data_IF_463538169865
#
_entry.id   IF_463538169865
#
_cell.length_a   1.000
_cell.length_b   1.000
_cell.length_c   1.000
_cell.angle_alpha   90.00
_cell.angle_beta   90.00
_cell.angle_gamma   90.00
#
_symmetry.space_group_name_H-M   'P 1'
#
loop_
_entity.id
_entity.type
_entity.pdbx_description
1 polymer ?
#
# COMPACT_ATOMS: atom_id res chain seq x y z
N UNK A 1 6.65 27.91 0.13
CA UNK A 1 6.79 27.24 1.36
C UNK A 1 5.35 27.26 1.71
N UNK A 2 4.93 28.51 1.61
CA UNK A 2 3.53 28.33 2.64
C UNK A 2 2.66 27.63 2.10
N UNK A 3 2.18 27.04 0.35
CA UNK A 3 1.36 25.75 -0.46
C UNK A 3 1.75 24.68 0.24
N UNK A 4 3.39 24.07 1.01
CA UNK A 4 3.23 23.16 1.12
C UNK A 4 2.53 22.77 2.48
N UNK A 5 3.11 23.61 3.47
CA UNK A 5 2.57 23.24 4.87
C UNK A 5 0.82 23.72 4.95
N UNK A 6 0.19 24.16 4.05
CA UNK A 6 -1.20 23.84 4.63
C UNK A 6 -1.67 22.48 3.35
N UNK A 7 -0.95 21.53 2.69
CA UNK A 7 -1.80 20.45 2.37
C UNK A 7 -1.60 19.56 3.11
N UNK A 8 -0.75 19.43 4.48
CA UNK A 8 -0.70 18.48 5.54
C UNK A 8 -1.65 18.18 6.39
N UNK A 9 -2.29 18.66 6.31
CA UNK A 9 -3.95 18.18 7.00
C UNK A 9 -4.87 18.34 6.13
N UNK A 10 -5.00 17.62 5.10
CA UNK A 10 -5.95 17.46 3.75
C UNK A 10 -5.32 16.23 3.10
N UNK A 11 -6.67 15.24 2.99
CA UNK A 11 -7.25 14.31 2.09
C UNK A 11 -6.88 15.58 0.62
N UNK A 12 -5.78 15.03 -0.38
CA UNK A 12 -5.86 15.70 -1.69
C UNK A 12 -6.48 14.66 -2.35
N UNK A 13 -7.14 14.72 -4.14
CA UNK A 13 -7.74 14.61 -4.68
C UNK A 13 -7.43 15.51 -6.04
N UNK A 14 -6.73 14.67 -7.10
CA UNK A 14 -6.23 15.50 -8.10
C UNK A 14 -8.33 15.78 -9.09
N UNK A 15 -8.22 16.90 -9.56
CA UNK A 15 -9.50 17.02 -10.43
C UNK A 15 -8.72 17.39 -11.68
N UNK A 16 -9.56 16.17 -12.46
CA UNK A 16 -8.94 16.09 -14.10
C UNK A 16 -9.42 18.04 -14.93
N UNK A 17 -8.14 18.18 -15.98
CA UNK A 17 -8.34 19.59 -16.23
C UNK A 17 -9.92 19.55 -17.28
N UNK A 18 -9.94 18.27 -18.05
CA UNK A 18 -10.67 18.00 -18.83
C UNK A 18 -12.60 18.02 -18.00
N UNK A 19 -12.68 18.56 -16.63
CA UNK A 19 -13.60 18.61 -15.81
C UNK A 19 -14.24 19.67 -15.14
N UNK A 20 -13.19 20.49 -15.56
CA UNK A 20 -12.61 22.09 -15.01
C UNK A 20 -14.04 22.46 -15.70
N UNK A 21 -14.76 23.82 -14.67
CA UNK A 21 -16.23 24.21 -15.01
C UNK A 21 -17.66 23.03 -14.73
N UNK A 22 -17.18 21.91 -14.76
CA UNK A 22 -18.23 21.39 -14.07
C UNK A 22 -18.93 20.57 -13.01
N UNK A 23 -19.65 20.25 -12.66
CA UNK A 23 -19.97 19.31 -11.36
C UNK A 23 -19.73 18.21 -11.60
N UNK A 24 -18.79 17.65 -10.62
CA UNK A 24 -18.33 16.05 -10.71
C UNK A 24 -18.55 15.60 -9.22
N UNK A 25 -18.34 13.96 -10.09
CA UNK A 25 -18.60 13.24 -8.85
C UNK A 25 -17.22 12.57 -8.05
N UNK A 26 -16.44 12.99 -7.18
CA UNK A 26 -14.48 12.38 -7.37
C UNK A 26 -14.94 11.65 -6.01
N UNK A 27 -14.73 10.35 -6.08
CA UNK A 27 -14.32 9.04 -5.50
C UNK A 27 -13.33 9.22 -4.32
N UNK A 28 -13.91 9.58 -2.66
CA UNK A 28 -13.38 9.65 -1.98
C UNK A 28 -13.07 8.68 -0.82
N UNK A 29 -13.69 7.43 -1.05
CA UNK A 29 -13.58 6.24 -0.12
C UNK A 29 -13.96 5.39 -0.57
N UNK A 30 -13.54 3.85 0.11
CA UNK A 30 -14.28 2.63 -0.87
C UNK A 30 -15.89 2.28 -0.26
N UNK A 31 -16.74 1.66 -0.91
CA UNK A 31 -18.00 1.75 -0.71
C UNK A 31 -18.03 0.62 0.73
N UNK A 32 -17.03 -0.22 1.10
CA UNK A 32 -17.60 -0.97 2.40
C UNK A 32 -16.83 -0.45 3.72
N UNK A 33 -15.76 0.61 3.17
CA UNK A 33 -15.51 1.67 4.76
C UNK A 33 -16.36 2.71 4.85
N UNK A 34 -17.22 3.31 3.42
CA UNK A 34 -18.32 4.21 3.77
C UNK A 34 -19.65 3.13 4.96
N UNK A 35 -20.23 1.89 4.18
CA UNK A 35 -20.71 1.33 4.64
C UNK A 35 -20.87 0.60 6.47
N UNK A 36 -19.28 0.42 6.71
CA UNK A 36 -19.14 0.03 8.03
C UNK A 36 -18.91 1.38 8.96
N UNK A 37 -18.88 2.74 8.51
CA UNK A 37 -17.96 3.60 9.80
C UNK A 37 -19.46 4.97 9.20
N UNK A 38 -19.97 4.68 8.45
CA UNK A 38 -20.87 6.12 8.46
C UNK A 38 -21.10 6.77 9.67
N UNK A 39 -21.29 5.81 10.89
CA UNK A 39 -21.60 7.25 12.01
C UNK A 39 -20.46 7.20 13.12
N UNK A 40 -19.23 6.88 12.17
CA UNK A 40 -17.76 6.95 12.89
C UNK A 40 -17.43 7.86 12.71
N UNK A 41 -17.59 8.77 11.60
CA UNK A 41 -17.07 9.40 10.89
C UNK A 41 -17.65 11.10 10.18
N UNK A 42 -17.06 12.24 10.14
CA UNK A 42 -17.77 13.35 9.47
C UNK A 42 -16.53 13.50 8.31
N UNK A 43 -16.71 14.04 6.75
CA UNK A 43 -16.02 14.72 6.24
C UNK A 43 -16.04 16.50 6.26
N UNK A 44 -15.03 17.07 6.45
CA UNK A 44 -15.38 18.36 6.65
C UNK A 44 -14.80 19.11 4.85
N UNK A 45 -15.31 19.82 4.52
CA UNK A 45 -15.38 20.42 3.65
C UNK A 45 -15.72 22.08 3.40
N UNK A 46 -14.90 22.94 3.27
CA UNK A 46 -14.92 24.69 3.38
C UNK A 46 -15.72 24.93 4.70
N UNK A 47 -15.31 24.22 5.78
CA UNK A 47 -15.53 24.43 7.30
C UNK A 47 -16.90 23.83 7.13
N UNK A 48 -18.06 23.37 6.54
CA UNK A 48 -19.06 22.37 6.90
C UNK A 48 -18.53 20.74 6.42
N UNK A 49 -19.87 20.72 7.68
CA UNK A 49 -20.19 19.04 7.57
C UNK A 49 -20.44 18.47 6.90
N UNK A 50 -20.78 16.82 6.84
CA UNK A 50 -20.66 16.12 5.63
C UNK A 50 -21.05 15.03 6.04
N UNK A 51 -21.80 14.35 5.69
CA UNK A 51 -21.61 12.42 5.77
C UNK A 51 -20.84 12.01 5.08
N UNK A 52 -20.50 10.45 5.83
CA UNK A 52 -19.59 9.94 5.47
C UNK A 52 -19.77 9.14 4.06
N UNK A 53 -19.24 9.51 3.18
CA UNK A 53 -19.80 9.27 1.45
C UNK A 53 -19.04 8.63 0.64
N UNK A 54 -19.08 7.28 -0.20
CA UNK A 54 -18.46 7.29 -1.34
C UNK A 54 -17.73 8.12 -2.66
N UNK A 55 -18.83 9.23 -2.73
CA UNK A 55 -18.66 10.07 -3.80
C UNK A 55 -18.78 11.30 -3.09
N UNK A 56 -17.64 12.28 -3.30
CA UNK A 56 -18.35 13.79 -3.20
C UNK A 56 -18.43 14.54 -4.52
N UNK A 57 -19.81 15.55 -4.41
CA UNK A 57 -20.09 16.56 -5.48
C UNK A 57 -19.09 17.63 -5.09
N UNK A 58 -18.76 17.67 -6.36
CA UNK A 58 -17.89 19.45 -6.08
C UNK A 58 -18.07 20.23 -7.25
N UNK A 59 -17.88 21.74 -7.46
CA UNK A 59 -17.48 22.14 -8.77
C UNK A 59 -15.93 22.40 -8.97
N UNK A 60 -15.48 21.87 -10.46
CA UNK A 60 -14.56 21.48 -10.94
C UNK A 60 -13.41 22.72 -10.31
N UNK A 61 -13.78 23.86 -10.29
CA UNK A 61 -13.26 25.58 -10.56
C UNK A 61 -11.71 25.15 -10.43
N UNK A 62 -11.43 24.30 -9.18
CA UNK A 62 -10.34 24.23 -8.51
C UNK A 62 -9.40 22.62 -9.19
N UNK A 63 -8.22 22.48 -9.39
CA UNK A 63 -7.27 21.20 -9.58
C UNK A 63 -7.50 20.12 -8.48
N UNK A 64 -7.60 20.85 -7.45
CA UNK A 64 -7.94 19.79 -6.27
C UNK A 64 -8.96 19.70 -5.25
N UNK A 65 -9.59 18.59 -5.22
CA UNK A 65 -10.45 18.56 -3.52
C UNK A 65 -9.67 18.40 -2.61
N UNK A 66 -9.96 19.28 -2.10
CA UNK A 66 -9.41 19.29 -0.32
C UNK A 66 -10.06 18.66 0.86
N UNK A 67 -10.36 17.76 1.35
CA UNK A 67 -11.58 17.62 2.32
C UNK A 67 -10.51 16.70 3.85
N UNK A 68 -11.09 17.20 4.91
CA UNK A 68 -10.49 16.29 6.52
C UNK A 68 -11.91 15.59 6.49
N UNK A 69 -11.36 14.42 6.77
CA UNK A 69 -11.62 13.43 8.12
C UNK A 69 -12.17 14.03 9.71
N UNK A 70 -13.44 13.61 10.06
CA UNK A 70 -13.44 13.53 11.87
C UNK A 70 -14.10 12.50 12.34
N UNK A 71 -13.42 11.90 13.06
CA UNK A 71 -13.92 11.08 14.30
C UNK A 71 -15.73 11.75 15.02
N UNK A 72 -16.49 10.98 15.10
CA UNK A 72 -17.43 11.03 15.68
C UNK A 72 -17.38 10.45 16.88
N UNK A 73 -17.01 11.06 18.16
CA UNK A 73 -17.69 10.32 19.50
C UNK A 73 -16.25 9.63 20.24
N UNK A 74 -16.67 8.48 20.69
CA UNK A 74 -15.40 7.98 21.06
C UNK A 74 -15.50 6.17 20.66
N UNK A 75 -16.14 5.94 19.90
CA UNK A 75 -16.39 4.96 19.35
C UNK A 75 -15.05 3.87 18.69
N UNK A 76 -14.09 2.87 19.19
CA UNK A 76 -13.60 2.25 19.02
C UNK A 76 -13.94 1.63 16.86
N UNK A 77 -12.72 2.50 16.04
CA UNK A 77 -12.74 1.56 14.67
C UNK A 77 -12.25 0.34 14.52
N UNK A 78 -13.47 -0.50 13.96
CA UNK A 78 -13.19 -1.82 13.91
C UNK A 78 -12.56 -2.43 12.69
N UNK A 79 -12.73 -1.37 11.91
CA UNK A 79 -12.46 -1.86 9.92
C UNK A 79 -11.81 -0.89 9.39
N UNK A 80 -10.86 -1.09 8.83
CA UNK A 80 -10.37 -0.09 7.73
C UNK A 80 -10.11 -0.70 6.27
N UNK A 81 -10.42 -1.54 6.30
CA UNK A 81 -10.69 -2.70 4.90
C UNK A 81 -11.20 -1.51 4.10
N UNK A 82 -10.45 -1.26 2.72
CA UNK A 82 -11.19 -0.99 1.41
C UNK A 82 -11.27 0.79 2.10
N UNK A 83 -10.55 1.47 2.75
CA UNK A 83 -10.95 2.83 3.22
C UNK A 83 -10.85 3.42 1.90
N UNK A 84 -9.88 3.47 0.87
CA UNK A 84 -9.15 4.23 -0.07
C UNK A 84 -9.85 3.42 -1.03
N UNK A 85 -10.46 2.38 -1.31
CA UNK A 85 -10.10 1.31 -2.12
C UNK A 85 -10.25 2.23 -3.44
N UNK A 86 -9.91 1.98 -4.74
CA UNK A 86 -10.15 2.18 -6.24
C UNK A 86 -9.79 4.16 -5.77
N UNK A 87 -9.93 4.88 -5.01
CA UNK A 87 -9.68 6.47 -5.09
C UNK A 87 -8.67 7.11 -6.14
N UNK A 88 -8.57 6.44 -7.08
CA UNK A 88 -7.67 6.84 -8.15
C UNK A 88 -7.53 7.92 -8.39
N UNK A 89 -7.93 9.07 -8.03
CA UNK A 89 -7.59 10.56 -7.70
C UNK A 89 -6.95 11.05 -6.24
N UNK A 90 -6.74 10.19 -5.38
CA UNK A 90 -6.19 10.49 -4.07
C UNK A 90 -4.75 10.50 -4.34
N UNK A 91 -3.98 11.84 -4.24
CA UNK A 91 -2.55 11.91 -3.96
C UNK A 91 -2.29 12.20 -3.20
N UNK A 92 -2.17 12.14 -2.26
CA UNK A 92 -1.47 12.83 -0.66
C UNK A 92 -2.63 12.26 0.81
N UNK A 93 -2.17 12.24 1.65
CA UNK A 93 -2.95 11.99 3.13
C UNK A 93 -2.23 12.79 3.85
N UNK A 94 -3.31 13.29 5.05
CA UNK A 94 -2.78 14.59 6.08
C UNK A 94 -1.79 13.62 7.04
N UNK A 95 -0.90 14.43 7.60
CA UNK A 95 -0.23 13.90 8.64
C UNK A 95 -0.70 13.25 10.16
N UNK A 96 -2.16 13.33 9.87
CA UNK A 96 -2.76 13.08 11.34
C UNK A 96 -4.25 12.37 10.56
N UNK A 97 -3.96 11.54 9.19
CA UNK A 97 -4.71 10.95 9.02
C UNK A 97 -5.22 9.71 9.95
N UNK A 98 -4.38 8.79 10.59
CA UNK A 98 -4.21 7.72 11.58
C UNK A 98 -4.52 8.15 13.45
N UNK A 99 -4.72 9.42 13.31
CA UNK A 99 -4.97 10.07 14.32
C UNK A 99 -6.32 9.42 15.49
N UNK A 100 -6.74 7.76 15.29
CA UNK A 100 -7.79 7.34 15.48
C UNK A 100 -7.14 6.23 16.17
N UNK A 101 -7.93 5.90 17.31
CA UNK A 101 -7.62 4.52 17.86
C UNK A 101 -8.21 3.15 17.07
N UNK A 102 -7.38 2.48 16.47
CA UNK A 102 -7.29 1.72 15.77
C UNK A 102 -6.74 0.03 16.38
N UNK A 103 -6.73 0.06 17.64
CA UNK A 103 -5.99 -1.07 18.57
C UNK A 103 -7.06 -2.20 18.40
N UNK A 104 -8.16 -2.17 17.90
CA UNK A 104 -9.10 -3.30 17.58
C UNK A 104 -9.34 -3.70 16.33
N UNK A 105 -8.63 -2.45 15.50
CA UNK A 105 -8.46 -3.30 13.76
C UNK A 105 -7.27 -4.20 13.93
N UNK A 106 -7.40 -5.78 12.82
CA UNK A 106 -6.71 -6.61 12.85
C UNK A 106 -6.64 -6.74 11.07
N UNK A 107 -7.45 -5.89 10.24
CA UNK A 107 -7.36 -6.06 8.88
C UNK A 107 -7.29 -4.59 8.28
N UNK A 108 -6.16 -4.17 7.71
CA UNK A 108 -6.37 -3.14 6.58
C UNK A 108 -5.88 -3.86 5.07
N UNK A 109 -6.70 -5.10 4.78
CA UNK A 109 -6.42 -5.47 3.24
C UNK A 109 -7.35 -4.37 2.33
N UNK A 110 -6.79 -4.16 1.18
CA UNK A 110 -7.08 -3.29 0.04
C UNK A 110 -7.35 -1.88 0.65
N UNK A 111 -6.73 -0.98 1.60
CA UNK A 111 -6.84 -0.01 1.85
C UNK A 111 -6.46 0.95 0.98
N UNK A 112 -5.45 0.91 0.30
CA UNK A 112 -4.79 1.62 -1.29
C UNK A 112 -5.46 1.19 -2.03
N UNK A 113 -5.62 -0.02 -1.97
CA UNK A 113 -5.85 -0.33 -3.44
C UNK A 113 -6.42 0.40 -4.22
N UNK A 114 -5.70 0.44 -5.99
CA UNK A 114 -5.87 1.21 -7.23
C UNK A 114 -6.31 2.60 -6.78
N UNK A 115 -5.32 3.08 -5.40
CA UNK A 115 -4.79 4.70 -5.53
C UNK A 115 -3.84 4.80 -6.72
N UNK A 116 -4.23 5.10 -8.08
CA UNK A 116 -3.20 5.62 -8.84
C UNK A 116 -2.54 6.60 -8.95
N UNK A 117 -3.22 7.52 -8.33
CA UNK A 117 -2.12 8.95 -8.23
C UNK A 117 -1.86 8.63 -6.95
N UNK A 118 -1.89 8.20 -5.64
CA UNK A 118 -0.90 8.10 -4.83
C UNK A 118 0.35 8.27 -4.66
N UNK A 119 1.40 9.19 -4.87
CA UNK A 119 2.66 9.50 -4.59
C UNK A 119 3.27 9.39 -3.97
N UNK A 120 3.02 9.08 -2.72
CA UNK A 120 3.57 9.42 -1.22
C UNK A 120 2.75 8.96 -0.36
N UNK A 121 3.01 8.67 0.92
CA UNK A 121 2.62 8.19 2.28
C UNK A 121 3.13 9.27 3.10
N UNK A 122 2.25 10.18 3.96
CA UNK A 122 3.16 10.56 5.12
C UNK A 122 3.92 10.00 6.33
N UNK A 123 5.05 10.76 6.29
CA UNK A 123 6.11 9.90 7.24
C UNK A 123 5.40 9.51 8.81
N UNK A 124 4.20 10.05 9.54
CA UNK A 124 3.48 9.67 10.14
C UNK A 124 2.78 8.41 10.30
N UNK A 125 2.67 7.68 8.99
CA UNK A 125 2.13 6.65 8.83
C UNK A 125 2.84 5.24 9.77
N UNK A 126 4.09 5.72 10.42
CA UNK A 126 5.16 5.01 11.31
C UNK A 126 4.33 4.80 13.04
N UNK A 127 3.08 6.20 12.86
CA UNK A 127 2.68 5.78 14.22
C UNK A 127 1.42 4.40 14.29
N UNK A 128 1.16 4.46 12.86
CA UNK A 128 0.08 2.85 12.05
C UNK A 128 0.59 2.08 13.47
N UNK A 129 -0.54 1.89 14.47
CA UNK A 129 -0.25 0.45 15.50
C UNK A 129 -0.76 -0.99 14.73
N UNK A 130 0.23 -1.56 14.20
CA UNK A 130 0.10 -2.65 13.49
C UNK A 130 0.23 -4.04 14.10
N UNK A 131 0.24 -4.14 15.61
CA UNK A 131 0.92 -4.99 16.57
C UNK A 131 -0.45 -6.17 16.23
N UNK A 132 -2.16 -5.85 16.04
CA UNK A 132 -2.86 -6.46 15.91
C UNK A 132 -3.32 -6.83 14.92
N UNK A 133 -3.09 -6.46 13.71
CA UNK A 133 -3.17 -6.65 12.19
C UNK A 133 -2.43 -8.08 12.08
N UNK A 134 -3.74 -8.73 11.03
CA UNK A 134 -3.48 -10.12 11.06
C UNK A 134 -3.45 -10.03 8.90
N UNK A 135 -4.10 -8.76 8.55
CA UNK A 135 -4.22 -9.17 7.24
C UNK A 135 -4.00 -8.04 6.36
N UNK A 136 -3.24 -8.14 5.36
CA UNK A 136 -2.20 -6.74 4.74
C UNK A 136 -2.57 -7.04 3.26
N UNK A 137 -3.37 -7.75 2.47
CA UNK A 137 -3.52 -8.32 1.26
C UNK A 137 -3.89 -7.37 0.58
N UNK A 138 -3.20 -7.01 -0.53
CA UNK A 138 -3.53 -5.46 -1.47
C UNK A 138 -3.37 -4.19 -1.15
N UNK A 139 -2.76 -4.29 0.23
CA UNK A 139 -2.52 -3.08 0.83
C UNK A 139 -2.25 -1.73 -0.26
N UNK A 140 -1.31 -1.81 -0.85
CA UNK A 140 -0.68 -0.55 -1.99
C UNK A 140 -1.12 -1.48 -3.41
N UNK A 141 -1.95 -2.85 -3.57
CA UNK A 141 -2.14 -3.39 -4.70
C UNK A 141 -2.84 -1.98 -6.13
N UNK A 142 -1.93 -2.15 -6.96
CA UNK A 142 -2.08 -1.02 -7.82
C UNK A 142 -1.84 0.98 -8.03
N UNK A 143 -1.24 1.31 -6.68
CA UNK A 143 -0.82 2.32 -6.61
C UNK A 143 0.15 2.55 -7.51
N UNK A 144 0.32 2.36 -8.41
CA UNK A 144 1.04 3.06 -9.85
C UNK A 144 1.67 4.07 -9.55
N UNK A 145 1.44 4.92 -8.77
CA UNK A 145 1.98 6.58 -8.86
C UNK A 145 2.87 6.53 -7.84
N UNK A 146 3.16 5.26 -6.98
CA UNK A 146 3.63 5.44 -5.55
C UNK A 146 5.06 5.19 -5.89
N UNK A 147 6.18 5.80 -5.83
CA UNK A 147 7.54 6.04 -6.01
C UNK A 147 8.61 5.62 -4.79
N UNK A 148 8.36 5.70 -3.65
CA UNK A 148 8.74 5.27 -2.36
C UNK A 148 7.84 5.19 -1.48
N UNK A 149 8.20 4.70 -0.33
CA UNK A 149 7.54 4.57 1.03
C UNK A 149 8.35 4.50 1.96
N UNK A 150 7.73 6.08 3.33
CA UNK A 150 8.19 6.25 4.45
C UNK A 150 9.21 5.42 4.84
N UNK A 151 10.24 5.80 5.24
CA UNK A 151 11.30 4.94 6.24
C UNK A 151 10.75 4.63 7.81
N UNK A 152 9.54 5.20 8.30
CA UNK A 152 8.83 4.60 9.21
C UNK A 152 8.17 2.76 9.09
N UNK A 153 7.81 2.60 8.13
CA UNK A 153 7.25 1.28 7.25
C UNK A 153 7.85 0.22 7.50
N UNK A 154 9.58 0.41 8.37
CA UNK A 154 10.40 -0.92 8.61
C UNK A 154 10.18 -1.13 10.07
N UNK A 155 9.23 0.04 10.77
CA UNK A 155 8.77 0.10 12.03
C UNK A 155 7.50 -1.25 12.61
N UNK A 156 7.10 -1.18 11.34
CA UNK A 156 5.57 -1.75 11.70
C UNK A 156 5.85 -3.25 12.61
N UNK A 157 4.94 -3.29 13.24
CA UNK A 157 4.91 -4.58 14.25
C UNK A 157 4.03 -5.40 13.26
N UNK A 158 4.65 -6.54 12.68
CA UNK A 158 4.34 -7.47 12.03
C UNK A 158 4.37 -8.63 12.34
N UNK A 159 4.57 -9.16 13.91
CA UNK A 159 4.06 -10.29 14.20
C UNK A 159 3.20 -10.81 14.43
N UNK A 160 2.00 -10.84 14.12
CA UNK A 160 0.82 -11.37 14.09
C UNK A 160 0.33 -11.64 12.67
N UNK A 161 0.92 -10.81 11.55
CA UNK A 161 0.63 -10.62 10.35
C UNK A 161 0.30 -11.77 9.71
N UNK A 162 -0.76 -12.50 9.54
CA UNK A 162 -0.45 -14.03 8.27
C UNK A 162 -0.67 -14.29 6.75
N UNK A 163 -1.09 -13.18 6.23
CA UNK A 163 -1.09 -12.84 5.01
C UNK A 163 -0.90 -11.21 4.15
N UNK A 164 -0.23 -11.62 3.32
CA UNK A 164 0.58 -10.16 2.54
C UNK A 164 0.79 -10.52 1.11
N UNK A 165 -0.38 -11.28 0.73
CA UNK A 165 -0.73 -11.10 -1.14
C UNK A 165 -0.86 -9.87 -1.37
N UNK A 166 -0.23 -10.09 -2.49
CA UNK A 166 -0.52 -8.66 -3.39
C UNK A 166 -0.03 -7.25 -2.63
N UNK A 167 0.44 -7.22 -1.58
CA UNK A 167 0.97 -6.14 -0.71
C UNK A 167 1.46 -5.27 -1.92
N UNK A 168 2.23 -5.06 -2.80
CA UNK A 168 2.71 -3.78 -3.54
C UNK A 168 2.27 -4.69 -5.03
N UNK A 169 1.39 -5.39 -5.65
CA UNK A 169 1.33 -5.61 -6.73
C UNK A 169 1.02 -4.74 -7.48
N UNK A 170 1.92 -4.43 -8.89
CA UNK A 170 1.33 -3.26 -9.97
C UNK A 170 1.97 -2.17 -9.34
N UNK A 171 2.59 -2.01 -8.44
CA UNK A 171 3.10 -0.66 -8.06
C UNK A 171 4.51 0.12 -9.15
N UNK A 172 3.78 -0.13 -10.03
CA UNK A 172 5.12 -0.08 -11.26
C UNK A 172 6.07 1.32 -11.01
N UNK A 173 6.03 2.38 -10.12
CA UNK A 173 6.82 3.54 -10.09
C UNK A 173 7.81 2.99 -8.94
N UNK A 174 6.90 2.41 -8.10
CA UNK A 174 7.63 2.17 -6.44
C UNK A 174 9.46 1.51 -7.35
N UNK A 175 10.13 2.26 -7.22
CA UNK A 175 11.99 2.38 -7.15
C UNK A 175 12.27 1.81 -5.94
N UNK A 176 12.50 1.74 -4.55
CA UNK A 176 12.62 1.09 -3.45
C UNK A 176 11.48 1.17 -2.29
N UNK A 177 12.70 0.10 -1.16
CA UNK A 177 11.60 0.10 -0.29
C UNK A 177 12.34 0.49 0.76
N UNK A 178 11.42 0.97 2.35
CA UNK A 178 12.45 0.77 3.52
C UNK A 178 13.19 -0.32 3.78
N UNK A 179 13.71 -0.13 4.95
CA UNK A 179 14.11 -1.83 5.01
C UNK A 179 13.40 -2.29 6.41
N UNK A 180 12.73 -3.67 4.96
CA UNK A 180 11.72 -4.05 5.39
C UNK A 180 12.04 -5.75 5.96
N UNK A 181 13.42 -5.78 5.86
CA UNK A 181 14.30 -6.78 6.49
C UNK A 181 13.79 -6.98 8.01
N UNK A 182 13.25 -6.02 8.58
CA UNK A 182 13.42 -5.77 9.80
C UNK A 182 11.85 -6.76 10.72
N UNK A 183 10.97 -7.07 9.32
CA UNK A 183 9.53 -7.25 9.39
C UNK A 183 9.67 -8.78 9.75
N UNK A 184 8.87 -9.18 11.20
CA UNK A 184 8.70 -9.98 11.79
C UNK A 184 7.67 -11.57 10.60
N UNK A 185 8.30 -12.21 9.93
CA UNK A 185 7.41 -12.81 9.27
C UNK A 185 7.06 -14.22 9.86
N UNK A 186 7.16 -14.98 10.71
CA UNK A 186 6.99 -15.98 11.33
C UNK A 186 5.61 -16.58 11.14
N UNK A 187 4.62 -15.79 10.88
CA UNK A 187 3.07 -15.97 11.09
C UNK A 187 2.63 -15.67 9.55
N UNK A 188 3.29 -15.73 8.38
CA UNK A 188 3.00 -15.00 7.54
C UNK A 188 3.02 -16.59 6.57
N UNK A 189 1.85 -16.74 6.25
CA UNK A 189 1.51 -18.31 5.50
C UNK A 189 1.15 -18.36 4.02
N UNK A 190 1.15 -16.38 3.76
CA UNK A 190 1.00 -15.95 2.22
C UNK A 190 1.77 -14.95 1.90
N UNK A 191 2.60 -15.19 0.78
CA UNK A 191 2.98 -13.80 -0.09
C UNK A 191 3.18 -13.93 -1.60
N UNK A 192 1.92 -14.68 -1.93
CA UNK A 192 1.49 -14.40 -3.41
C UNK A 192 2.08 -12.96 -4.08
N UNK A 193 2.63 -12.87 -5.13
CA UNK A 193 2.64 -11.85 -5.85
C UNK A 193 2.80 -10.69 -5.37
N UNK A 194 3.48 -10.63 -3.93
CA UNK A 194 4.12 -9.58 -3.51
C UNK A 194 4.27 -8.44 -3.99
N UNK A 195 5.43 -8.70 -4.58
CA UNK A 195 6.05 -7.82 -5.97
C UNK A 195 5.61 -7.66 -6.76
N UNK A 196 4.72 -8.29 -7.54
CA UNK A 196 4.10 -8.37 -9.00
C UNK A 196 4.13 -7.17 -9.50
N UNK A 197 5.09 -7.15 -10.43
CA UNK A 197 5.22 -5.91 -11.62
C UNK A 197 5.26 -4.79 -11.08
N UNK A 198 5.95 -4.75 -9.97
CA UNK A 198 6.82 -3.88 -9.30
C UNK A 198 7.63 -3.56 -10.69
N UNK A 199 7.79 -3.08 -11.55
CA UNK A 199 8.67 -2.70 -12.64
C UNK A 199 10.06 -1.97 -12.74
N UNK A 200 9.44 -0.47 -12.01
CA UNK A 200 11.05 0.66 -11.64
C UNK A 200 11.62 -0.14 -10.18
N UNK A 201 11.48 -1.22 -9.60
CA UNK A 201 12.17 -1.55 -8.59
C UNK A 201 13.39 -2.10 -8.72
N UNK A 202 14.54 -1.46 -8.38
CA UNK A 202 15.66 -1.96 -8.59
C UNK A 202 16.31 -3.12 -7.39
N UNK A 203 15.85 -2.67 -6.24
CA UNK A 203 16.78 -3.47 -5.28
C UNK A 203 16.30 -3.88 -3.76
N UNK A 204 15.48 -4.83 -3.33
CA UNK A 204 15.11 -4.80 -2.00
C UNK A 204 15.94 -4.98 -0.93
N UNK A 205 15.32 -4.78 0.38
CA UNK A 205 16.39 -4.93 1.83
C UNK A 205 16.45 -6.49 1.83
N UNK A 206 17.47 -6.91 2.38
CA UNK A 206 18.09 -8.28 2.99
C UNK A 206 17.31 -9.35 3.25
N UNK A 207 15.45 -9.23 2.65
CA UNK A 207 14.74 -9.68 2.63
C UNK A 207 14.98 -11.44 3.30
N UNK A 208 16.45 -12.20 3.09
CA UNK A 208 17.25 -13.46 3.48
C UNK A 208 16.69 -13.51 5.32
N UNK A 209 16.69 -12.36 5.62
CA UNK A 209 16.96 -12.41 6.99
C UNK A 209 15.08 -13.03 7.96
N UNK A 210 14.11 -12.95 6.74
CA UNK A 210 12.80 -13.28 7.30
C UNK A 210 12.88 -14.85 7.47
N UNK A 211 12.33 -15.47 8.62
CA UNK A 211 12.23 -16.17 8.85
C UNK A 211 10.88 -16.69 8.83
N UNK A 212 10.09 -17.63 8.01
CA UNK A 212 9.10 -17.81 7.16
C UNK A 212 8.54 -19.58 7.75
N UNK A 213 8.78 -19.98 8.93
CA UNK A 213 8.17 -21.41 9.06
C UNK A 213 6.93 -21.82 8.51
N UNK A 214 5.97 -20.94 8.19
CA UNK A 214 4.56 -21.01 8.33
C UNK A 214 4.07 -20.99 7.04
N UNK A 215 5.10 -20.55 5.94
CA UNK A 215 4.92 -20.00 4.59
C UNK A 215 4.26 -20.91 3.50
N UNK A 216 3.24 -20.66 3.18
CA UNK A 216 3.19 -21.95 2.27
C UNK A 216 2.35 -21.56 0.64
N UNK A 217 2.20 -20.55 0.64
CA UNK A 217 2.48 -19.85 -0.83
C UNK A 217 2.77 -18.64 -0.91
N UNK A 218 3.66 -18.57 -2.27
CA UNK A 218 4.98 -17.89 -2.67
C UNK A 218 4.73 -17.48 -3.78
N UNK A 219 4.22 -17.88 -4.52
CA UNK A 219 3.78 -18.24 -6.31
C UNK A 219 3.58 -16.73 -7.03
N UNK A 220 4.52 -16.24 -7.59
CA UNK A 220 4.38 -15.05 -8.82
C UNK A 220 5.16 -13.71 -7.89
N UNK A 221 5.76 -13.88 -6.62
CA UNK A 221 6.59 -13.27 -5.52
C UNK A 221 6.87 -12.03 -6.50
N UNK A 222 7.75 -11.83 -7.23
CA UNK A 222 8.52 -10.86 -8.67
C UNK A 222 8.24 -11.44 -9.60
N UNK A 223 6.97 -11.72 -9.93
CA UNK A 223 6.46 -11.76 -11.46
C UNK A 223 6.97 -10.13 -12.15
N UNK A 224 7.43 -9.92 -13.45
CA UNK A 224 8.14 -8.92 -14.08
C UNK A 224 8.28 -7.65 -12.98
N UNK A 225 8.99 -8.15 -12.25
CA UNK A 225 10.12 -6.83 -11.71
C UNK A 225 11.26 -6.95 -12.32
N UNK A 226 10.84 -5.91 -13.33
CA UNK A 226 11.49 -5.94 -14.56
C UNK A 226 13.01 -5.20 -14.66
N UNK A 227 13.63 -4.16 -13.40
CA UNK A 227 14.69 -3.45 -12.98
C UNK A 227 15.23 -3.84 -11.85
N UNK A 228 14.62 -5.43 -11.20
CA UNK A 228 15.76 -6.04 -9.88
C UNK A 228 17.13 -6.93 -10.68
N UNK A 229 17.52 -6.28 -10.20
CA UNK A 229 19.74 -6.34 -10.21
C UNK A 229 19.61 -7.72 -9.83
N UNK A 230 19.29 -8.23 -8.41
CA UNK A 230 19.43 -9.42 -7.62
C UNK A 230 17.71 -9.80 -6.95
N UNK A 231 17.53 -10.69 -7.45
CA UNK A 231 16.52 -11.64 -6.57
C UNK A 231 16.93 -12.29 -5.50
N UNK A 232 16.38 -11.83 -4.27
CA UNK A 232 16.52 -12.62 -2.88
C UNK A 232 15.91 -13.95 -2.80
N UNK A 233 16.63 -14.67 -2.69
CA UNK A 233 16.06 -16.35 -2.02
C UNK A 233 15.38 -16.58 -1.12
N UNK A 234 13.91 -16.63 -0.60
CA UNK A 234 13.30 -16.95 0.32
C UNK A 234 13.39 -18.16 0.96
N UNK A 235 13.72 -18.15 1.66
CA UNK A 235 13.78 -19.77 2.52
C UNK A 235 12.88 -20.46 3.06
N UNK A 236 11.93 -21.21 1.91
CA UNK A 236 10.91 -21.87 2.28
C UNK A 236 10.72 -23.10 2.73
N UNK A 237 10.63 -24.15 3.60
CA UNK A 237 10.80 -24.98 3.63
C UNK A 237 9.62 -26.09 2.96
N UNK A 238 8.92 -25.26 1.81
CA UNK A 238 8.15 -25.80 0.86
C UNK A 238 8.57 -25.52 -0.92
N UNK A 239 8.98 -26.50 -1.53
CA UNK A 239 9.39 -27.06 -2.87
C UNK A 239 8.69 -26.48 -3.86
N UNK A 240 7.77 -25.86 -3.55
CA UNK A 240 6.68 -25.12 -4.33
C UNK A 240 7.42 -24.08 -5.56
N UNK A 241 8.60 -23.42 -4.95
CA UNK A 241 9.14 -22.45 -6.10
C UNK A 241 9.42 -22.92 -7.17
N UNK A 242 9.20 -24.27 -7.88
CA UNK A 242 9.95 -24.62 -9.13
C UNK A 242 9.02 -25.12 -9.94
N UNK A 243 7.82 -24.88 -10.04
CA UNK A 243 7.02 -25.39 -11.36
C UNK A 243 6.36 -23.95 -11.94
N UNK A 244 6.44 -22.88 -11.58
CA UNK A 244 6.27 -21.61 -13.07
C UNK A 244 7.40 -21.19 -13.62
N UNK A 245 8.80 -21.55 -13.33
CA UNK A 245 9.83 -20.85 -13.83
C UNK A 245 10.21 -21.14 -15.39
N UNK A 246 8.93 -21.89 -15.96
CA UNK A 246 9.16 -22.21 -17.44
C UNK A 246 8.45 -21.12 -18.49
N UNK A 247 7.82 -19.94 -17.64
CA UNK A 247 7.74 -18.85 -18.62
C UNK A 247 8.71 -17.62 -18.00
N UNK A 248 9.82 -17.84 -17.09
CA UNK A 248 11.11 -16.92 -17.13
C UNK A 248 12.14 -17.90 -17.97
N UNK A 249 12.28 -17.74 -19.17
CA UNK A 249 13.20 -17.60 -19.95
C UNK A 249 14.05 -16.47 -19.73
N UNK A 250 14.40 -16.18 -18.41
CA UNK A 250 15.80 -15.84 -18.35
C UNK A 250 17.10 -16.69 -18.49
N UNK A 251 18.22 -16.26 -19.71
CA UNK A 251 18.84 -17.64 -19.94
C UNK A 251 19.70 -17.34 -18.23
N UNK A 252 19.95 -18.22 -17.97
CA UNK A 252 20.98 -18.70 -16.93
C UNK A 252 21.92 -18.46 -17.44
N UNK A 253 22.71 -17.66 -17.58
CA UNK A 253 24.42 -17.47 -18.20
C UNK A 253 24.85 -17.32 -16.37
N UNK A 254 25.17 -17.48 -15.85
CA UNK A 254 26.22 -17.22 -14.68
C UNK A 254 26.63 -18.16 -13.81
N UNK A 255 27.71 -18.32 -12.87
CA UNK A 255 28.32 -18.70 -11.95
C UNK A 255 27.80 -18.81 -10.84
N UNK A 256 27.39 -19.59 -10.08
CA UNK A 256 26.85 -19.88 -8.74
C UNK A 256 27.58 -19.49 -8.11
N UNK A 257 28.16 -18.35 -7.32
CA UNK A 257 28.26 -17.92 -6.26
C UNK A 257 27.78 -18.26 -4.85
N UNK A 258 28.54 -18.94 -3.73
CA UNK A 258 27.91 -19.43 -2.69
C UNK A 258 27.34 -18.44 -1.83
N UNK A 259 26.91 -17.32 -2.20
CA UNK A 259 26.70 -16.29 -1.20
C UNK A 259 24.71 -16.23 -1.99
N UNK A 260 24.43 -17.19 -2.25
CA UNK A 260 22.90 -17.52 -2.24
C UNK A 260 22.13 -16.11 -2.96
N UNK A 261 22.84 -15.54 -3.92
CA UNK A 261 21.88 -14.27 -4.98
C UNK A 261 21.88 -14.94 -6.21
N UNK A 262 20.51 -15.13 -7.27
CA UNK A 262 20.77 -15.10 -8.68
C UNK A 262 21.12 -14.14 -9.13
N UNK A 263 21.73 -13.98 -10.21
CA UNK A 263 22.40 -12.76 -10.65
C UNK A 263 21.28 -13.09 -12.36
N UNK A 264 20.62 -12.03 -12.51
CA UNK A 264 20.25 -11.55 -13.88
C UNK A 264 21.11 -10.80 -14.91
N UNK A 265 21.58 -11.82 -16.14
CA UNK A 265 22.07 -10.74 -17.04
C UNK A 265 20.73 -10.51 -17.91
N UNK A 266 20.72 -9.12 -18.37
CA UNK A 266 19.56 -9.00 -19.55
C UNK A 266 20.58 -9.33 -20.96
N UNK A 267 20.41 -10.14 -21.52
CA UNK A 267 21.18 -9.78 -23.39
C UNK A 267 19.63 -9.20 -24.16
#
# INVERSE_FOLDING_TARGET
MEAAETNKNYLIYKISEKEKGKKISVKIFGELFVKKNKDNFKIIYNDKEYDLTEYFEVDSEENYLKIKITKIGDKCIKDLVHMFYKCSSLISLPDDFINVDISKVDNISYMFKNCTSLISLPETIENLVTSNIRYMDSLFDGCSSLTTLPEGIKNWDTSNVNYIMFLFRNCFSLISLPDISKWNTKEVRSMIGMFKNCHSLISLPDIRKWKTPELRYVESIFYGCLSLIYLPKIDSTYHYVETHQSEWKVMMTGEFDDDSYYIYTFT
#
